data_IF_144449215587
#
_entry.id   IF_144449215587
#
_cell.length_a   1.000
_cell.length_b   1.000
_cell.length_c   1.000
_cell.angle_alpha   90.00
_cell.angle_beta   90.00
_cell.angle_gamma   90.00
#
_symmetry.space_group_name_H-M   'P 1'
#
loop_
_entity.id
_entity.type
_entity.pdbx_description
1 polymer ?
#
# COMPACT_ATOMS: atom_id res chain seq x y z
N UNK A 1 -19.82 -9.26 -14.21
CA UNK A 1 -20.44 -10.11 -12.72
C UNK A 1 -21.07 -8.82 -11.58
N UNK A 2 -21.75 -8.83 -10.60
CA UNK A 2 -21.72 -7.76 -9.51
C UNK A 2 -21.32 -8.71 -8.31
N UNK A 3 -20.61 -7.93 -7.94
CA UNK A 3 -19.70 -8.31 -6.45
C UNK A 3 -20.11 -7.30 -5.46
N UNK A 4 -20.29 -8.13 -4.27
CA UNK A 4 -20.42 -7.34 -3.20
C UNK A 4 -18.89 -7.13 -2.50
N UNK A 5 -18.39 -6.28 -2.17
CA UNK A 5 -17.02 -6.78 -1.30
C UNK A 5 -17.59 -5.87 0.22
N UNK A 6 -17.20 -6.90 1.87
CA UNK A 6 -17.68 -6.09 2.79
C UNK A 6 -16.06 -5.90 3.61
N UNK A 7 -16.07 -4.76 4.04
CA UNK A 7 -14.88 -3.60 4.35
C UNK A 7 -13.86 -3.48 3.28
N UNK A 8 -14.13 -1.75 3.52
CA UNK A 8 -13.14 -0.67 2.99
C UNK A 8 -11.95 -0.69 3.45
N UNK A 9 -10.95 -1.53 4.26
CA UNK A 9 -9.64 -1.29 4.05
C UNK A 9 -8.95 -1.77 2.96
N UNK A 10 -7.49 -1.96 2.92
CA UNK A 10 -6.44 -2.26 2.12
C UNK A 10 -7.06 -3.35 1.37
N UNK A 11 -6.95 -4.65 1.88
CA UNK A 11 -7.61 -5.63 1.11
C UNK A 11 -9.08 -5.90 -0.07
N UNK A 12 -9.57 -4.39 0.73
CA UNK A 12 -11.07 -4.79 -0.03
C UNK A 12 -10.92 -3.59 -0.68
N UNK A 13 -10.71 -2.71 -0.78
CA UNK A 13 -10.19 -1.87 -2.12
C UNK A 13 -9.37 -2.14 -3.21
N UNK A 14 -8.64 -2.90 -2.89
CA UNK A 14 -7.62 -3.56 -3.85
C UNK A 14 -8.11 -4.18 -4.61
N UNK A 15 -8.99 -5.46 -4.17
CA UNK A 15 -10.17 -6.19 -4.68
C UNK A 15 -10.97 -5.31 -5.62
N UNK A 16 -11.99 -4.42 -4.98
CA UNK A 16 -12.89 -3.63 -5.98
C UNK A 16 -11.95 -3.14 -6.82
N UNK A 17 -10.76 -2.13 -7.12
CA UNK A 17 -10.32 -1.92 -8.25
C UNK A 17 -9.90 -2.67 -8.90
N UNK A 18 -9.41 -3.81 -8.61
CA UNK A 18 -8.83 -4.97 -10.00
C UNK A 18 -10.41 -5.75 -10.43
N UNK A 19 -10.99 -5.65 -9.61
CA UNK A 19 -12.14 -6.45 -10.17
C UNK A 19 -13.09 -5.27 -11.03
N UNK A 20 -13.26 -4.23 -10.92
CA UNK A 20 -13.89 -2.77 -11.64
C UNK A 20 -12.66 -3.24 -13.02
N UNK A 21 -11.90 -3.02 -13.42
CA UNK A 21 -10.87 -2.97 -13.96
C UNK A 21 -11.34 -4.25 -15.01
N UNK A 22 -11.66 -5.33 -14.24
CA UNK A 22 -12.01 -6.66 -15.23
C UNK A 22 -13.56 -6.49 -15.92
N UNK A 23 -14.28 -4.92 -15.59
CA UNK A 23 -15.49 -5.13 -15.79
C UNK A 23 -16.54 -5.30 -15.19
N UNK A 24 -16.60 -5.68 -13.60
CA UNK A 24 -17.48 -6.20 -12.84
C UNK A 24 -17.81 -5.11 -12.22
N UNK A 25 -19.26 -5.25 -12.02
CA UNK A 25 -19.80 -4.01 -11.03
C UNK A 25 -19.42 -4.26 -9.60
N UNK A 26 -18.78 -3.64 -9.17
CA UNK A 26 -18.58 -3.65 -7.40
C UNK A 26 -19.07 -2.97 -6.64
N UNK A 27 -19.59 -3.24 -5.11
CA UNK A 27 -19.62 -2.28 -4.35
C UNK A 27 -18.97 -2.73 -2.87
N UNK A 28 -18.63 -1.61 -2.59
CA UNK A 28 -18.31 -1.63 -1.23
C UNK A 28 -18.48 -1.22 -0.16
N UNK A 29 -19.24 -1.96 0.91
CA UNK A 29 -19.59 -2.18 2.06
C UNK A 29 -18.87 -1.56 3.53
N UNK A 30 -18.95 -0.42 4.18
CA UNK A 30 -18.02 -0.08 5.37
C UNK A 30 -18.67 0.02 6.33
N UNK A 31 -18.71 -0.41 7.40
CA UNK A 31 -19.06 -0.25 9.09
C UNK A 31 -18.94 1.04 9.48
N UNK A 32 -17.82 1.95 9.32
CA UNK A 32 -17.71 3.18 9.46
C UNK A 32 -17.66 4.06 8.43
N UNK A 33 -18.50 5.44 9.21
CA UNK A 33 -19.36 6.69 8.53
C UNK A 33 -18.21 6.90 7.40
N UNK A 34 -17.19 6.45 7.03
CA UNK A 34 -15.69 7.54 6.22
C UNK A 34 -14.64 6.34 6.35
N UNK A 35 -14.12 6.63 5.21
CA UNK A 35 -12.86 5.31 5.18
C UNK A 35 -11.65 6.69 6.09
N UNK A 36 -11.14 5.72 6.79
CA UNK A 36 -9.49 6.48 7.76
C UNK A 36 -8.37 6.52 7.10
N UNK A 37 -8.18 7.08 7.01
CA UNK A 37 -6.52 7.21 6.60
C UNK A 37 -6.01 6.25 7.71
N UNK A 38 -5.21 5.78 7.80
CA UNK A 38 -4.73 4.43 8.61
C UNK A 38 -3.16 5.48 9.05
N UNK A 39 -2.83 5.49 10.41
CA UNK A 39 -1.75 6.40 10.75
C UNK A 39 -0.43 5.53 10.75
N UNK A 40 -0.62 4.36 10.12
CA UNK A 40 0.46 3.52 10.09
C UNK A 40 1.01 3.30 8.95
N UNK A 41 2.43 3.25 8.81
CA UNK A 41 2.93 3.34 7.43
C UNK A 41 3.01 1.58 6.76
N UNK A 42 3.01 1.96 5.16
CA UNK A 42 2.72 0.34 4.54
C UNK A 42 3.64 0.08 3.95
N UNK A 43 4.36 -0.87 3.69
CA UNK A 43 5.77 -0.99 2.59
C UNK A 43 5.34 -1.64 1.33
N UNK A 44 5.44 -1.69 0.28
CA UNK A 44 4.99 -2.41 -0.75
C UNK A 44 6.58 -3.09 -1.38
N UNK A 45 6.19 -4.16 -1.45
CA UNK A 45 7.82 -4.07 -2.20
C UNK A 45 7.18 -4.61 -3.84
N UNK A 46 8.58 -4.51 -4.16
CA UNK A 46 8.92 -4.73 -6.03
C UNK A 46 7.99 -5.80 -6.57
N UNK A 47 7.95 -6.53 -6.07
CA UNK A 47 7.33 -8.18 -6.62
C UNK A 47 5.43 -7.40 -6.99
N UNK A 48 5.63 -6.88 -5.82
CA UNK A 48 4.02 -7.00 -5.80
C UNK A 48 3.34 -5.73 -6.77
N UNK A 49 4.84 -4.09 -7.02
CA UNK A 49 4.10 -3.40 -8.17
C UNK A 49 4.72 -3.79 -9.64
N UNK A 50 5.71 -5.13 -9.79
CA UNK A 50 5.39 -5.67 -10.64
C UNK A 50 4.33 -6.38 -11.43
N UNK A 51 3.61 -7.12 -10.75
CA UNK A 51 2.72 -8.40 -11.13
C UNK A 51 1.61 -6.85 -11.07
N UNK A 52 1.37 -5.86 -10.00
CA UNK A 52 0.59 -4.93 -10.50
C UNK A 52 0.61 -3.65 -12.31
N UNK A 53 1.67 -3.90 -12.90
CA UNK A 53 2.45 -3.28 -13.23
C UNK A 53 1.64 -2.55 -14.63
N UNK A 54 1.04 -3.99 -15.13
CA UNK A 54 -0.36 -3.01 -16.29
C UNK A 54 -1.30 -2.62 -15.54
N UNK A 55 -1.99 -2.35 -14.11
CA UNK A 55 -2.84 -1.73 -13.52
C UNK A 55 -2.75 -0.34 -13.37
N UNK A 56 -3.47 0.37 -13.32
CA UNK A 56 -3.74 1.65 -13.26
C UNK A 56 -3.64 1.76 -11.79
N UNK A 57 -3.75 0.77 -10.51
CA UNK A 57 -3.56 0.88 -9.50
C UNK A 57 -1.77 1.19 -8.80
N UNK A 58 -0.87 0.31 -9.80
CA UNK A 58 0.29 0.27 -9.71
C UNK A 58 0.88 2.12 -9.85
N UNK A 59 0.31 2.94 -10.70
CA UNK A 59 0.36 3.92 -11.05
C UNK A 59 -0.11 4.85 -9.61
N UNK A 60 -0.86 4.76 -8.86
CA UNK A 60 -1.18 5.42 -7.89
C UNK A 60 -0.76 4.97 -6.75
N UNK A 61 0.06 3.75 -6.50
CA UNK A 61 1.19 3.86 -5.97
C UNK A 61 1.83 4.31 -5.81
N UNK A 62 2.21 4.20 -6.86
CA UNK A 62 3.95 5.22 -6.89
C UNK A 62 3.98 6.63 -7.29
N UNK A 63 2.78 7.21 -7.38
CA UNK A 63 2.43 8.58 -7.49
C UNK A 63 2.29 8.90 -5.56
N UNK A 64 1.74 8.48 -4.64
CA UNK A 64 1.46 8.25 -3.29
C UNK A 64 2.72 7.69 -2.44
N UNK A 65 3.15 7.29 -3.17
CA UNK A 65 4.16 6.24 -2.30
C UNK A 65 5.92 7.26 -2.50
N UNK A 66 6.50 6.55 -1.26
CA UNK A 66 7.78 6.90 -1.66
C UNK A 66 8.86 5.63 -1.91
N UNK A 67 10.04 6.23 -3.05
CA UNK A 67 10.57 5.02 -2.48
C UNK A 67 11.40 4.81 -1.66
N UNK A 68 11.78 3.16 -1.30
CA UNK A 68 12.72 3.10 0.09
C UNK A 68 13.78 2.00 -0.94
N UNK A 69 15.08 2.96 -0.51
CA UNK A 69 16.28 2.71 -0.88
C UNK A 69 17.17 1.73 -0.09
N UNK A 70 17.06 1.98 1.19
CA UNK A 70 17.85 1.62 2.08
C UNK A 70 17.18 0.94 3.61
N UNK A 71 17.37 -0.05 4.37
CA UNK A 71 16.89 -0.41 5.60
C UNK A 71 18.06 -0.38 6.43
N UNK A 72 17.83 0.65 7.54
CA UNK A 72 19.04 0.30 8.78
C UNK A 72 18.54 0.26 10.14
N UNK A 73 19.03 -0.75 10.20
CA UNK A 73 18.53 -1.53 11.94
C UNK A 73 19.46 -0.79 13.03
N UNK A 74 19.82 0.19 13.94
CA UNK A 74 20.40 0.76 14.88
C UNK A 74 19.95 0.06 16.13
N UNK A 75 20.88 -0.29 17.28
CA UNK A 75 20.66 -0.41 18.72
C UNK A 75 20.04 0.95 19.58
N UNK A 76 20.08 0.75 20.94
CA UNK A 76 18.99 2.09 21.60
C UNK A 76 20.06 3.05 21.57
N UNK A 77 21.79 3.11 21.25
CA UNK A 77 22.44 4.00 21.68
C UNK A 77 22.70 4.71 19.99
N UNK A 78 22.11 4.21 19.03
CA UNK A 78 22.60 4.81 17.89
C UNK A 78 23.45 4.45 17.08
N UNK A 79 23.86 3.07 17.57
CA UNK A 79 24.93 2.12 16.82
C UNK A 79 24.33 1.79 15.52
N UNK A 80 24.83 1.21 14.41
CA UNK A 80 24.05 0.39 13.40
C UNK A 80 24.88 -0.71 13.20
N UNK A 81 23.25 -1.40 12.99
CA UNK A 81 23.72 -3.00 13.77
C UNK A 81 23.60 -3.82 11.97
N UNK A 82 22.82 -2.95 11.23
CA UNK A 82 22.60 -4.18 10.24
C UNK A 82 22.29 -2.45 8.48
N UNK A 83 22.74 -2.95 7.39
CA UNK A 83 22.25 -1.93 6.66
C UNK A 83 21.87 -2.50 5.22
N UNK A 84 20.91 -2.30 4.54
CA UNK A 84 20.28 -3.33 3.70
C UNK A 84 19.65 -2.64 2.34
N UNK A 85 20.15 -2.69 0.82
CA UNK A 85 19.63 -2.28 -0.08
C UNK A 85 17.87 -2.70 -0.46
N UNK A 86 16.93 -1.82 -0.26
CA UNK A 86 15.75 -2.39 -0.33
C UNK A 86 15.37 -1.67 -2.27
N UNK A 87 14.41 -2.23 -2.66
CA UNK A 87 13.43 -2.03 -4.11
C UNK A 87 12.08 -2.08 -3.79
N UNK A 88 11.55 -1.25 -3.01
CA UNK A 88 10.21 -1.08 -2.50
C UNK A 88 9.57 0.19 -2.28
N UNK A 89 8.25 0.21 -1.83
CA UNK A 89 7.85 1.61 -2.15
C UNK A 89 7.10 1.38 -0.68
N UNK A 90 7.08 2.48 0.28
CA UNK A 90 6.03 2.55 0.93
C UNK A 90 4.96 3.91 1.14
N UNK A 91 3.85 3.32 1.26
CA UNK A 91 2.77 4.30 1.45
C UNK A 91 2.35 4.64 2.89
N UNK A 92 2.44 6.27 2.88
CA UNK A 92 2.74 6.82 4.18
C UNK A 92 1.47 7.92 4.68
N UNK A 93 0.23 7.50 5.23
CA UNK A 93 -0.52 8.57 5.42
C UNK A 93 -0.82 9.32 6.94
N UNK A 94 -0.55 10.77 6.87
CA UNK A 94 0.21 11.21 6.58
C UNK A 94 1.47 11.10 6.45
N UNK A 95 1.94 11.59 5.25
CA UNK A 95 3.46 11.09 4.78
C UNK A 95 5.05 11.03 6.39
N UNK A 96 4.79 9.60 6.73
CA UNK A 96 5.67 10.10 8.10
C UNK A 96 6.25 9.32 8.03
N UNK A 97 7.61 9.97 8.56
CA UNK A 97 8.74 8.92 8.22
C UNK A 97 8.65 8.18 9.05
N UNK A 98 8.79 6.72 8.32
CA UNK A 98 9.53 5.49 8.84
C UNK A 98 11.04 5.87 9.63
N UNK A 99 11.18 6.50 10.76
CA UNK A 99 12.42 6.48 11.52
C UNK A 99 12.95 5.19 11.65
#
# INVERSE_FOLDING_TARGET
MKIAIVGAGIGGLTAAALLEEQGHQVKVFEKNTSINELSAGIGIGDNVLKKLGHHDLAKGIKNAGQNLTAMNIYDEQGTPLMSAKLKSHSLTFPKCRII
#
